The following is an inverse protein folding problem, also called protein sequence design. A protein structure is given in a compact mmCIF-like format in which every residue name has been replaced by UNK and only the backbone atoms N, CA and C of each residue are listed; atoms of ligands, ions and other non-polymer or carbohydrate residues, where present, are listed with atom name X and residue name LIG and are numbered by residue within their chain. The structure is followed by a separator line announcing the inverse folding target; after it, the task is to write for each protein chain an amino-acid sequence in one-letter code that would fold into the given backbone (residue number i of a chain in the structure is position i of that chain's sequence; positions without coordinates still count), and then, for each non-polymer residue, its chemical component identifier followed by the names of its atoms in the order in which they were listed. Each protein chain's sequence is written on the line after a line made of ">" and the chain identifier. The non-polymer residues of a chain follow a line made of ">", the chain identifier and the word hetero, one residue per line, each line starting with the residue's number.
data_IF_408309204076
#
_entry.id   IF_408309204076
#
_cell.length_a   1.000
_cell.length_b   1.000
_cell.length_c   1.000
_cell.angle_alpha   90.00
_cell.angle_beta   90.00
_cell.angle_gamma   90.00
#
_symmetry.space_group_name_H-M   'P 1'
#
loop_
_entity.id
_entity.type
_entity.pdbx_description
1 polymer ?
#
# COMPACT_ATOMS: atom_id res chain seq x y z
N UNK A 1 -39.01 -46.06 -73.78
CA UNK A 1 -40.18 -44.88 -73.66
C UNK A 1 -39.38 -43.85 -72.43
N UNK A 2 -38.72 -42.83 -73.14
CA UNK A 2 -38.06 -41.56 -72.87
C UNK A 2 -37.80 -41.49 -71.49
N UNK A 3 -36.34 -41.31 -71.31
CA UNK A 3 -35.28 -41.21 -70.25
C UNK A 3 -35.18 -39.65 -70.49
N UNK A 4 -35.73 -38.51 -70.14
CA UNK A 4 -35.52 -36.77 -70.17
C UNK A 4 -34.12 -36.75 -68.87
N UNK A 5 -32.90 -36.56 -68.97
CA UNK A 5 -31.96 -35.92 -68.39
C UNK A 5 -32.45 -34.43 -67.92
N UNK A 6 -31.97 -34.08 -66.37
CA UNK A 6 -32.43 -32.47 -65.94
C UNK A 6 -30.99 -32.35 -65.48
N UNK A 7 -29.94 -31.79 -66.16
CA UNK A 7 -28.57 -31.49 -65.69
C UNK A 7 -28.89 -30.33 -64.83
N UNK A 8 -28.95 -29.84 -63.44
CA UNK A 8 -29.50 -28.77 -62.61
C UNK A 8 -27.97 -28.28 -62.41
N UNK A 9 -27.65 -27.05 -62.85
CA UNK A 9 -26.61 -25.96 -62.68
C UNK A 9 -26.29 -25.89 -61.12
N UNK A 10 -25.03 -26.06 -60.38
CA UNK A 10 -24.66 -25.80 -59.43
C UNK A 10 -24.12 -24.43 -59.35
N UNK A 11 -24.77 -23.30 -59.30
CA UNK A 11 -24.16 -22.19 -59.14
C UNK A 11 -23.08 -22.05 -57.96
N UNK A 12 -21.72 -22.02 -57.97
CA UNK A 12 -20.61 -21.90 -57.24
C UNK A 12 -20.16 -20.34 -56.83
N UNK A 13 -21.47 -20.04 -55.47
CA UNK A 13 -21.33 -18.82 -54.65
C UNK A 13 -20.26 -18.33 -54.25
N UNK A 14 -18.93 -18.31 -55.21
CA UNK A 14 -17.69 -17.21 -54.45
C UNK A 14 -17.84 -16.84 -53.07
N UNK A 15 -17.76 -17.34 -51.74
CA UNK A 15 -17.70 -16.03 -50.88
C UNK A 15 -16.39 -15.42 -50.93
N UNK A 16 -16.08 -14.29 -51.56
CA UNK A 16 -14.58 -13.50 -51.22
C UNK A 16 -15.19 -13.32 -49.47
N UNK A 17 -14.61 -13.59 -48.99
CA UNK A 17 -14.19 -13.38 -47.50
C UNK A 17 -13.01 -11.89 -48.05
N UNK A 18 -13.39 -10.94 -48.04
CA UNK A 18 -12.56 -9.53 -47.88
C UNK A 18 -11.91 -10.11 -46.69
N UNK A 19 -10.94 -9.80 -46.86
CA UNK A 19 -9.67 -9.41 -45.60
C UNK A 19 -9.61 -8.15 -45.27
N UNK A 20 -10.36 -7.11 -44.50
CA UNK A 20 -9.99 -5.86 -44.68
C UNK A 20 -9.28 -5.66 -43.72
N UNK A 21 -7.58 -5.53 -44.56
CA UNK A 21 -6.27 -5.29 -43.86
C UNK A 21 -6.52 -4.16 -43.53
N UNK A 22 -6.88 -3.83 -41.81
CA UNK A 22 -6.98 -2.77 -41.20
C UNK A 22 -5.61 -1.41 -42.35
N UNK A 23 -5.85 -0.21 -42.18
CA UNK A 23 -5.26 0.64 -43.29
C UNK A 23 -3.92 0.70 -41.88
N UNK A 24 -2.85 0.59 -42.24
CA UNK A 24 -1.62 0.90 -41.10
C UNK A 24 -2.06 2.36 -40.07
N UNK A 25 -2.06 2.05 -38.93
CA UNK A 25 -1.96 3.42 -37.87
C UNK A 25 -1.33 4.34 -38.36
N UNK A 26 -2.23 5.36 -38.46
CA UNK A 26 -1.40 6.65 -39.17
C UNK A 26 -1.21 7.39 -37.31
N UNK A 27 -0.39 8.32 -38.17
CA UNK A 27 0.50 9.14 -36.83
C UNK A 27 0.20 10.93 -37.38
N UNK A 28 -0.95 11.07 -36.13
CA UNK A 28 -1.40 12.42 -36.04
C UNK A 28 -0.58 13.65 -35.02
N UNK A 29 0.27 14.28 -35.83
CA UNK A 29 1.05 15.10 -34.79
C UNK A 29 0.02 16.78 -34.84
N UNK A 30 0.37 16.69 -33.18
CA UNK A 30 -0.02 18.07 -32.62
C UNK A 30 0.53 18.80 -32.38
N UNK A 31 0.91 20.57 -32.21
CA UNK A 31 1.93 21.07 -32.09
C UNK A 31 1.16 22.42 -31.94
N UNK A 32 1.50 23.66 -30.86
CA UNK A 32 1.23 24.83 -30.56
C UNK A 32 0.43 26.03 -31.57
N UNK A 33 1.56 25.57 -32.20
CA UNK A 33 1.33 26.68 -33.71
C UNK A 33 1.06 26.13 -34.96
N UNK A 34 0.41 24.95 -35.16
CA UNK A 34 0.07 23.75 -36.73
C UNK A 34 -1.27 23.85 -36.34
N UNK A 35 -1.60 23.19 -37.73
CA UNK A 35 -2.85 22.84 -38.27
C UNK A 35 -4.06 22.19 -37.40
N UNK A 36 -3.05 21.23 -36.34
CA UNK A 36 -3.59 20.74 -35.10
C UNK A 36 -3.31 21.45 -33.91
N UNK A 37 -3.72 22.35 -33.66
CA UNK A 37 -2.96 22.89 -32.52
C UNK A 37 -4.27 22.42 -31.22
N UNK A 38 -5.38 21.70 -31.02
CA UNK A 38 -5.74 21.19 -30.17
C UNK A 38 -6.24 19.76 -30.34
N UNK A 39 -5.62 19.04 -29.06
CA UNK A 39 -5.40 17.57 -28.73
C UNK A 39 -6.58 16.99 -28.90
N UNK A 40 -7.77 17.42 -28.80
CA UNK A 40 -9.40 16.85 -29.52
C UNK A 40 -9.32 17.27 -30.81
N UNK A 41 -9.17 17.70 -31.14
CA UNK A 41 -9.24 18.33 -32.61
C UNK A 41 -8.36 16.81 -33.71
N UNK A 42 -7.30 16.30 -33.38
CA UNK A 42 -6.68 15.19 -33.58
C UNK A 42 -7.38 14.01 -33.28
N UNK A 43 -7.87 13.67 -32.24
CA UNK A 43 -8.51 12.63 -31.30
C UNK A 43 -9.68 12.42 -32.43
N UNK A 44 -10.57 13.67 -32.98
CA UNK A 44 -11.86 13.22 -33.56
C UNK A 44 -11.30 13.02 -35.05
N UNK A 45 -10.05 13.77 -35.79
CA UNK A 45 -9.96 13.51 -36.60
C UNK A 45 -8.97 11.87 -36.98
N UNK A 46 -8.81 11.20 -36.07
CA UNK A 46 -8.23 10.00 -35.84
C UNK A 46 -8.87 8.53 -36.16
N UNK A 47 -9.26 7.54 -36.66
CA UNK A 47 -9.35 6.71 -36.49
C UNK A 47 -8.89 5.31 -35.67
N UNK A 48 -9.25 4.53 -35.49
CA UNK A 48 -9.01 3.53 -34.55
C UNK A 48 -7.98 2.69 -34.41
N UNK A 49 -7.29 2.95 -33.24
CA UNK A 49 -5.51 2.70 -33.38
C UNK A 49 -3.96 3.37 -34.04
N UNK A 50 -5.05 4.66 -34.11
CA UNK A 50 -4.09 5.84 -34.69
C UNK A 50 -3.05 6.20 -33.35
N UNK A 51 -2.34 7.17 -33.46
CA UNK A 51 -1.39 7.38 -32.42
C UNK A 51 -1.28 9.50 -32.90
N UNK A 52 -2.26 9.85 -31.79
CA UNK A 52 -1.84 11.33 -31.33
C UNK A 52 -0.33 11.90 -30.95
N UNK A 53 0.64 12.15 -31.38
CA UNK A 53 2.19 12.61 -31.38
C UNK A 53 1.85 13.67 -30.93
N UNK A 54 1.92 14.36 -29.35
CA UNK A 54 1.79 15.87 -28.94
C UNK A 54 3.68 16.23 -28.71
N UNK A 55 3.66 17.17 -29.42
CA UNK A 55 5.00 18.33 -29.57
C UNK A 55 5.18 18.69 -28.06
N UNK A 56 6.26 19.39 -27.67
CA UNK A 56 6.85 20.35 -26.66
C UNK A 56 5.49 21.45 -26.47
N UNK A 57 4.75 21.73 -25.21
CA UNK A 57 4.07 22.98 -25.59
C UNK A 57 2.98 22.33 -23.95
N UNK A 58 2.28 23.38 -24.08
CA UNK A 58 0.48 23.71 -23.09
C UNK A 58 -0.63 23.36 -23.96
N UNK A 59 -1.07 22.79 -23.68
CA UNK A 59 -2.47 21.94 -24.25
C UNK A 59 -3.25 22.12 -23.66
N UNK A 60 -4.56 22.46 -23.92
CA UNK A 60 -5.93 22.59 -23.21
C UNK A 60 -6.22 21.24 -22.85
N UNK A 61 -6.80 20.71 -21.94
CA UNK A 61 -7.27 19.30 -21.87
C UNK A 61 -8.90 19.42 -22.07
N UNK A 62 -9.10 18.77 -20.36
CA UNK A 62 -10.61 18.28 -21.55
C UNK A 62 -10.99 17.20 -22.26
N UNK A 63 -10.15 16.58 -22.78
CA UNK A 63 -9.56 15.78 -23.96
C UNK A 63 -10.70 14.29 -23.64
N UNK A 64 -11.24 13.69 -24.81
CA UNK A 64 -11.84 12.67 -24.62
C UNK A 64 -11.51 11.55 -25.62
N UNK A 65 -11.29 10.51 -25.23
CA UNK A 65 -10.99 9.36 -25.90
C UNK A 65 -12.37 8.30 -26.17
N UNK A 66 -12.77 8.27 -27.07
CA UNK A 66 -14.41 7.45 -27.61
C UNK A 66 -14.36 6.38 -28.71
N UNK A 67 -12.19 6.10 -29.05
CA UNK A 67 -12.18 5.00 -29.69
C UNK A 67 -10.43 5.07 -29.40
N UNK A 68 -10.35 3.56 -29.66
CA UNK A 68 -8.64 3.01 -29.54
C UNK A 68 -7.80 4.14 -29.76
N UNK A 69 -7.23 4.51 -29.06
CA UNK A 69 -5.87 5.73 -29.48
C UNK A 69 -4.80 5.48 -28.51
N UNK A 70 -3.61 6.20 -28.80
CA UNK A 70 -2.64 6.41 -28.44
C UNK A 70 -1.85 7.62 -28.24
N UNK A 71 -2.27 8.19 -27.16
CA UNK A 71 -1.59 9.91 -26.53
C UNK A 71 -0.29 8.98 -26.53
N UNK A 72 0.86 10.22 -26.99
CA UNK A 72 2.04 9.94 -26.74
C UNK A 72 2.44 11.58 -26.58
N UNK A 73 2.91 11.78 -25.64
CA UNK A 73 4.40 12.90 -25.50
C UNK A 73 5.51 12.98 -25.83
N UNK A 74 5.93 14.05 -26.53
CA UNK A 74 7.17 13.86 -27.06
C UNK A 74 7.80 15.24 -25.76
N UNK A 75 8.84 14.60 -25.08
CA UNK A 75 9.34 15.68 -23.84
C UNK A 75 8.77 16.18 -23.10
N UNK A 76 7.59 15.02 -22.78
CA UNK A 76 6.61 15.27 -21.42
C UNK A 76 6.00 16.92 -22.13
N UNK A 77 5.19 16.91 -22.79
CA UNK A 77 3.72 18.30 -23.21
C UNK A 77 3.04 18.28 -21.85
N UNK A 78 2.50 19.39 -21.83
CA UNK A 78 1.19 19.64 -20.69
C UNK A 78 -0.19 19.83 -21.11
N UNK A 79 -0.75 18.91 -20.69
CA UNK A 79 -1.92 18.71 -20.52
C UNK A 79 -2.83 19.39 -19.43
N UNK A 80 -3.27 21.03 -19.52
CA UNK A 80 -3.82 21.55 -18.60
C UNK A 80 -5.48 21.45 -18.48
N UNK A 81 -6.54 21.04 -17.53
CA UNK A 81 -7.61 21.19 -17.61
C UNK A 81 -8.09 22.67 -17.43
N UNK A 82 -9.18 22.84 -17.59
CA UNK A 82 -9.68 24.14 -17.34
C UNK A 82 -10.27 24.33 -16.15
N UNK A 83 -9.35 23.64 -14.60
CA UNK A 83 -10.44 23.70 -12.94
C UNK A 83 -11.69 22.90 -13.15
N UNK A 84 -12.06 22.38 -13.85
CA UNK A 84 -13.47 21.91 -14.16
C UNK A 84 -13.28 20.37 -14.86
N UNK A 85 -14.25 19.31 -14.12
CA UNK A 85 -14.35 18.10 -14.64
C UNK A 85 -12.58 17.52 -14.98
N UNK A 86 -12.80 16.25 -14.97
CA UNK A 86 -11.90 15.84 -15.68
C UNK A 86 -10.26 15.88 -16.89
N UNK A 87 -9.28 16.03 -16.48
CA UNK A 87 -7.94 16.67 -17.79
C UNK A 87 -8.59 15.50 -19.00
N UNK A 88 -8.44 14.24 -18.53
CA UNK A 88 -8.42 13.22 -19.59
C UNK A 88 -9.64 12.28 -19.17
N UNK A 89 -10.35 12.12 -20.64
CA UNK A 89 -11.60 11.28 -19.98
C UNK A 89 -11.41 10.04 -20.96
N UNK A 90 -11.44 8.48 -20.67
CA UNK A 90 -11.17 7.41 -20.95
C UNK A 90 -12.30 6.59 -21.68
N UNK A 91 -13.07 6.67 -22.55
CA UNK A 91 -14.45 6.15 -22.98
C UNK A 91 -14.06 4.44 -23.73
N UNK A 92 -12.68 4.67 -24.27
CA UNK A 92 -12.28 3.36 -25.05
C UNK A 92 -11.66 2.21 -24.70
N UNK A 93 -11.53 1.11 -25.13
CA UNK A 93 -11.34 0.07 -24.80
C UNK A 93 -10.11 0.06 -25.09
N UNK A 94 -8.50 -0.39 -24.50
CA UNK A 94 -7.26 -0.63 -25.34
C UNK A 94 -6.75 0.54 -25.55
N UNK A 95 -6.93 1.99 -25.02
CA UNK A 95 -6.34 3.26 -24.91
C UNK A 95 -4.61 2.90 -24.85
N UNK A 96 -3.79 4.07 -24.96
CA UNK A 96 -2.30 4.05 -24.32
C UNK A 96 -2.31 5.17 -24.12
N UNK A 97 -1.83 6.07 -23.05
CA UNK A 97 -1.59 7.36 -22.57
C UNK A 97 -0.50 7.45 -22.33
N UNK A 98 0.52 7.81 -22.79
CA UNK A 98 2.06 7.87 -22.11
C UNK A 98 3.19 9.17 -22.19
N UNK A 99 3.98 9.59 -21.76
CA UNK A 99 4.95 10.41 -21.57
C UNK A 99 4.61 11.83 -21.26
N UNK A 100 3.58 11.80 -20.66
CA UNK A 100 2.58 13.47 -20.35
C UNK A 100 2.79 14.39 -19.27
N UNK A 101 2.76 15.34 -19.40
CA UNK A 101 2.34 16.07 -17.99
C UNK A 101 0.94 16.46 -17.59
N UNK A 102 0.09 16.17 -16.67
CA UNK A 102 -1.10 15.93 -16.51
C UNK A 102 -1.44 17.01 -15.48
N UNK A 103 -2.21 18.39 -15.92
CA UNK A 103 -2.57 19.07 -14.59
C UNK A 103 -3.99 20.05 -14.48
N UNK A 104 -4.04 20.76 -13.40
CA UNK A 104 -4.82 21.44 -13.14
C UNK A 104 -6.50 20.87 -13.52
N UNK A 105 -7.00 19.80 -12.93
CA UNK A 105 -8.13 18.88 -12.88
C UNK A 105 -9.13 20.03 -12.16
N UNK A 106 -10.14 19.46 -12.26
CA UNK A 106 -11.45 20.29 -11.12
C UNK A 106 -11.64 20.21 -10.01
N UNK A 107 -12.62 20.42 -9.08
CA UNK A 107 -12.27 20.60 -8.03
C UNK A 107 -13.62 19.71 -7.38
N UNK A 108 -14.43 19.39 -8.09
CA UNK A 108 -15.76 18.31 -7.42
C UNK A 108 -15.52 17.24 -7.18
N UNK A 109 -15.24 16.85 -5.66
CA UNK A 109 -15.20 15.35 -4.73
C UNK A 109 -16.33 14.83 -5.55
N UNK A 110 -17.37 14.75 -5.50
CA UNK A 110 -18.44 14.67 -5.83
C UNK A 110 -18.51 13.95 -7.43
N UNK A 111 -18.03 14.80 -8.14
CA UNK A 111 -18.15 14.48 -9.35
C UNK A 111 -16.62 13.85 -9.95
N UNK A 112 -16.02 13.28 -9.00
CA UNK A 112 -14.71 12.72 -9.09
C UNK A 112 -13.60 13.51 -9.78
N UNK A 113 -13.56 14.79 -9.96
CA UNK A 113 -12.66 15.17 -11.56
C UNK A 113 -11.19 14.62 -11.38
N UNK A 114 -10.75 14.25 -12.15
CA UNK A 114 -9.61 13.36 -11.94
C UNK A 114 -8.02 13.96 -12.99
N UNK A 115 -6.98 13.62 -13.29
CA UNK A 115 -6.00 13.82 -13.89
C UNK A 115 -6.52 12.78 -15.28
N UNK A 116 -6.82 11.83 -14.59
CA UNK A 116 -7.25 10.86 -15.56
C UNK A 116 -8.19 10.24 -15.40
N UNK A 117 -9.60 9.75 -16.29
CA UNK A 117 -10.85 8.73 -15.60
C UNK A 117 -11.19 8.48 -16.45
N UNK A 118 -11.07 6.71 -16.51
CA UNK A 118 -11.10 5.59 -17.27
C UNK A 118 -12.86 5.10 -17.18
N UNK A 119 -13.55 5.25 -18.17
CA UNK A 119 -14.54 4.35 -17.93
C UNK A 119 -14.22 3.06 -19.03
N UNK A 120 -13.39 2.41 -18.90
CA UNK A 120 -13.71 1.06 -19.83
C UNK A 120 -11.99 0.86 -19.60
N UNK A 121 -12.09 -0.77 -20.14
CA UNK A 121 -10.91 -1.49 -19.74
C UNK A 121 -9.50 -1.83 -20.89
N UNK A 122 -8.68 -2.32 -20.60
CA UNK A 122 -7.47 -3.27 -21.18
C UNK A 122 -6.44 -1.53 -21.43
N UNK A 123 -6.77 -0.67 -21.06
CA UNK A 123 -5.96 0.93 -21.06
C UNK A 123 -4.53 0.76 -20.60
N UNK A 124 -3.54 1.15 -20.92
CA UNK A 124 -2.40 1.01 -20.64
C UNK A 124 -2.03 2.90 -20.43
N UNK A 125 -1.30 2.97 -19.26
CA UNK A 125 -1.40 4.20 -18.75
C UNK A 125 0.09 4.50 -18.00
N UNK A 126 0.98 4.70 -18.46
CA UNK A 126 2.64 5.13 -18.49
C UNK A 126 3.36 6.20 -18.65
N UNK A 127 4.01 6.05 -17.28
CA UNK A 127 5.31 7.16 -17.58
C UNK A 127 4.58 8.33 -17.47
N UNK A 128 3.86 8.84 -16.99
CA UNK A 128 2.83 10.09 -16.83
C UNK A 128 2.89 10.78 -15.51
N UNK A 129 3.23 11.93 -15.96
CA UNK A 129 3.33 12.89 -14.22
C UNK A 129 2.19 13.98 -14.09
N UNK A 130 1.29 13.44 -13.14
CA UNK A 130 0.36 14.07 -12.64
C UNK A 130 0.33 14.84 -11.46
N UNK A 131 -0.07 16.32 -11.83
CA UNK A 131 0.11 17.18 -10.54
C UNK A 131 -1.34 18.43 -10.42
N UNK A 132 -1.21 18.56 -9.12
CA UNK A 132 -2.66 20.13 -9.20
C UNK A 132 -3.71 18.93 -9.61
N UNK A 133 -4.13 17.89 -9.19
CA UNK A 133 -5.47 17.32 -9.35
C UNK A 133 -6.09 16.80 -8.23
N UNK A 134 -6.91 16.70 -8.62
CA UNK A 134 -8.04 16.44 -7.27
C UNK A 134 -8.02 15.00 -7.07
N UNK A 135 -8.38 13.93 -8.00
CA UNK A 135 -8.01 12.63 -8.15
C UNK A 135 -6.83 12.65 -9.68
N UNK A 136 -6.11 11.76 -8.60
CA UNK A 136 -5.07 11.47 -9.73
C UNK A 136 -5.15 10.36 -10.96
N UNK A 137 -5.43 9.32 -10.88
CA UNK A 137 -5.93 8.15 -11.92
C UNK A 137 -7.23 7.58 -11.20
N UNK A 138 -8.37 7.67 -11.72
CA UNK A 138 -9.97 7.20 -11.33
C UNK A 138 -10.48 5.95 -12.31
N UNK A 139 -10.47 4.44 -11.72
CA UNK A 139 -11.17 4.06 -12.81
C UNK A 139 -12.13 3.36 -12.07
N UNK A 140 -13.29 3.82 -12.97
CA UNK A 140 -14.55 2.98 -12.86
C UNK A 140 -15.02 2.25 -13.75
N UNK A 141 -15.28 1.49 -12.86
CA UNK A 141 -15.61 -0.05 -13.64
C UNK A 141 -14.97 -0.36 -14.82
N UNK A 142 -13.70 -0.25 -14.87
CA UNK A 142 -12.41 -0.23 -15.47
C UNK A 142 -11.54 -1.44 -15.25
N UNK A 143 -11.87 -2.54 -16.03
CA UNK A 143 -10.77 -3.87 -16.08
C UNK A 143 -9.64 -3.63 -16.64
N UNK A 144 -8.51 -4.47 -16.62
CA UNK A 144 -7.24 -5.53 -16.98
C UNK A 144 -6.66 -4.14 -17.38
N UNK A 145 -6.88 -2.93 -16.92
CA UNK A 145 -5.76 -1.73 -16.72
C UNK A 145 -4.61 -1.77 -16.48
N UNK A 146 -3.62 -1.33 -17.61
CA UNK A 146 -1.78 -1.16 -16.21
C UNK A 146 -1.71 0.28 -16.23
N UNK A 147 -0.91 0.35 -14.79
CA UNK A 147 -0.67 1.78 -14.71
C UNK A 147 0.64 1.54 -14.06
N UNK A 148 1.17 2.18 -14.96
CA UNK A 148 3.29 1.81 -14.93
C UNK A 148 4.13 2.69 -14.65
N UNK A 149 4.83 3.21 -13.92
CA UNK A 149 5.56 4.01 -13.54
C UNK A 149 5.10 5.83 -14.15
N UNK A 150 3.99 5.66 -13.23
CA UNK A 150 3.70 7.28 -13.19
C UNK A 150 3.66 8.19 -11.90
N UNK A 151 4.12 9.54 -12.14
CA UNK A 151 4.69 10.06 -11.04
C UNK A 151 3.23 10.90 -10.33
N UNK A 152 2.42 11.02 -9.26
CA UNK A 152 1.02 11.22 -9.17
C UNK A 152 1.55 12.15 -7.77
N UNK A 153 1.44 13.41 -7.86
CA UNK A 153 1.12 14.11 -7.28
C UNK A 153 -0.19 15.13 -6.49
N UNK A 154 -1.15 15.30 -5.61
CA UNK A 154 -2.20 15.50 -5.13
C UNK A 154 -2.09 17.02 -4.56
N UNK A 155 -2.90 17.73 -4.18
CA UNK A 155 -3.06 18.97 -3.78
C UNK A 155 -2.75 19.59 -2.57
N UNK A 156 -1.70 19.57 -1.98
CA UNK A 156 -0.82 19.65 -1.03
C UNK A 156 -1.47 21.12 -0.23
N UNK A 157 -2.01 21.63 -0.51
CA UNK A 157 -2.44 23.53 0.04
C UNK A 157 -3.76 23.34 0.33
N UNK A 158 -5.00 21.94 -0.20
CA UNK A 158 -6.13 21.51 0.45
C UNK A 158 -6.02 21.14 1.73
N UNK A 159 -6.90 21.07 2.62
CA UNK A 159 -6.77 20.18 3.79
C UNK A 159 -7.28 18.95 3.30
N UNK A 160 -6.73 17.98 4.59
CA UNK A 160 -6.65 16.53 4.49
C UNK A 160 -8.07 16.25 3.12
N UNK A 161 -9.44 16.46 4.36
CA UNK A 161 -10.55 15.94 3.89
C UNK A 161 -11.54 16.46 2.45
N UNK A 162 -10.50 17.53 1.52
CA UNK A 162 -10.56 18.11 0.84
C UNK A 162 -10.51 17.68 -0.42
N UNK A 163 -8.98 16.70 -0.31
CA UNK A 163 -8.28 16.15 -1.18
C UNK A 163 -9.05 15.18 -1.61
N UNK A 164 -8.59 14.49 -3.14
CA UNK A 164 -8.95 13.36 -3.62
C UNK A 164 -8.31 12.06 -3.34
N UNK A 165 -8.17 11.00 -4.09
CA UNK A 165 -7.31 9.87 -3.97
C UNK A 165 -5.98 9.92 -5.24
N UNK A 166 -4.86 9.46 -4.90
CA UNK A 166 -3.79 9.51 -5.88
C UNK A 166 -4.23 8.36 -6.96
N UNK A 167 -4.60 7.08 -6.41
CA UNK A 167 -5.26 6.30 -7.29
C UNK A 167 -6.60 5.90 -7.04
N UNK A 168 -7.97 5.87 -7.65
CA UNK A 168 -8.74 5.14 -7.05
C UNK A 168 -9.08 4.00 -8.10
N UNK A 169 -10.09 3.02 -7.53
CA UNK A 169 -10.40 1.89 -7.61
C UNK A 169 -11.80 1.22 -7.51
N UNK A 170 -12.83 1.76 -8.54
CA UNK A 170 -14.17 1.20 -8.09
C UNK A 170 -14.68 0.00 -9.09
N UNK A 171 -15.32 -0.78 -8.54
CA UNK A 171 -16.02 -1.88 -8.70
C UNK A 171 -15.06 -2.30 -10.14
N UNK A 172 -14.32 -2.54 -9.97
CA UNK A 172 -12.97 -3.07 -10.98
C UNK A 172 -11.84 -4.25 -10.69
N UNK A 173 -12.09 -4.97 -11.73
CA UNK A 173 -11.09 -6.34 -11.73
C UNK A 173 -10.02 -6.47 -12.52
N UNK A 174 -9.10 -7.32 -12.05
CA UNK A 174 -7.72 -7.75 -12.97
C UNK A 174 -6.51 -6.73 -13.26
N UNK A 175 -6.64 -5.23 -12.45
CA UNK A 175 -5.75 -4.35 -13.09
C UNK A 175 -4.80 -4.42 -12.48
N UNK A 176 -3.48 -3.70 -13.04
CA UNK A 176 -2.05 -3.64 -12.33
C UNK A 176 -1.67 -2.57 -12.42
N UNK A 177 -1.32 -2.24 -11.05
CA UNK A 177 -0.44 -0.66 -10.62
C UNK A 177 0.92 -1.16 -10.48
N UNK A 178 1.78 -0.88 -11.44
CA UNK A 178 3.28 -0.63 -10.66
C UNK A 178 4.19 0.12 -11.13
N UNK A 179 5.10 0.06 -10.12
CA UNK A 179 6.31 1.35 -10.08
C UNK A 179 6.08 2.83 -9.77
N UNK A 180 4.62 3.02 -9.49
CA UNK A 180 3.75 4.46 -9.49
C UNK A 180 4.57 5.22 -7.52
N UNK A 181 4.89 6.44 -8.40
CA UNK A 181 5.05 7.21 -7.21
C UNK A 181 3.72 8.04 -6.90
N UNK A 182 3.37 7.64 -5.85
CA UNK A 182 2.45 8.66 -5.15
C UNK A 182 2.76 9.20 -3.88
N UNK A 183 1.73 11.17 -3.77
CA UNK A 183 2.06 11.72 -2.91
C UNK A 183 1.25 12.95 -2.58
N UNK A 184 0.70 13.73 -1.57
CA UNK A 184 -0.18 14.54 -1.34
C UNK A 184 -0.88 14.98 -2.00
N UNK A 185 -1.57 13.07 -2.08
CA UNK A 185 -2.97 13.12 -1.88
C UNK A 185 -3.84 13.24 -0.39
N UNK A 186 -5.00 12.65 -0.65
CA UNK A 186 -5.75 12.03 0.72
C UNK A 186 -5.46 10.79 1.14
N UNK A 187 -5.80 9.82 0.09
CA UNK A 187 -5.27 8.48 0.17
C UNK A 187 -4.45 7.98 -0.92
N UNK A 188 -3.01 7.06 -0.79
CA UNK A 188 -2.37 7.49 -1.83
C UNK A 188 -3.49 6.38 -3.17
N UNK A 189 -3.59 5.07 -2.80
CA UNK A 189 -4.28 4.30 -3.41
C UNK A 189 -5.64 3.65 -2.63
N UNK A 190 -7.00 3.77 -2.95
CA UNK A 190 -8.19 3.86 -2.67
C UNK A 190 -8.75 2.66 -3.54
N UNK A 191 -9.02 1.54 -2.65
CA UNK A 191 -9.47 0.30 -3.76
C UNK A 191 -11.27 -0.29 -3.12
N UNK A 192 -12.34 0.19 -3.69
CA UNK A 192 -13.28 -0.34 -3.51
C UNK A 192 -14.03 -1.31 -4.35
N UNK A 193 -14.36 -2.43 -3.57
CA UNK A 193 -14.73 -3.24 -4.73
C UNK A 193 -13.95 -3.99 -5.70
N UNK A 194 -12.83 -3.69 -5.78
CA UNK A 194 -11.91 -3.99 -6.17
C UNK A 194 -11.04 -5.47 -6.08
N UNK A 195 -11.28 -6.29 -7.14
CA UNK A 195 -10.54 -7.99 -7.17
C UNK A 195 -9.53 -8.17 -7.98
N UNK A 196 -8.93 -9.71 -7.86
CA UNK A 196 -7.81 -10.00 -8.65
C UNK A 196 -7.02 -8.59 -9.33
N UNK A 197 -6.45 -7.76 -8.34
CA UNK A 197 -5.15 -6.46 -8.66
C UNK A 197 -3.93 -6.76 -8.13
N UNK A 198 -2.85 -6.82 -8.98
CA UNK A 198 -1.74 -6.55 -8.52
C UNK A 198 -1.25 -5.51 -8.20
N UNK A 199 -0.95 -5.29 -7.50
CA UNK A 199 -0.28 -3.53 -6.84
C UNK A 199 1.45 -4.02 -6.34
N UNK A 200 2.32 -3.57 -7.34
CA UNK A 200 3.70 -4.05 -6.98
C UNK A 200 4.52 -2.81 -7.17
N UNK A 201 5.90 -2.67 -6.86
CA UNK A 201 7.06 -1.64 -6.51
C UNK A 201 6.60 -0.33 -6.37
N UNK A 202 5.55 -0.01 -5.77
CA UNK A 202 4.89 1.46 -5.83
C UNK A 202 5.90 2.11 -4.75
N UNK A 203 5.82 3.43 -4.85
CA UNK A 203 6.11 4.30 -3.43
C UNK A 203 5.38 5.28 -3.36
N UNK A 204 5.02 4.76 -2.00
CA UNK A 204 3.05 5.58 -1.21
C UNK A 204 3.50 6.45 -0.35
N UNK A 205 3.46 7.73 -0.11
CA UNK A 205 4.05 8.79 0.97
C UNK A 205 3.22 9.80 1.40
N UNK A 206 3.74 10.42 2.31
CA UNK A 206 3.16 11.47 2.76
C UNK A 206 1.36 12.06 2.81
N UNK A 207 0.41 10.90 2.95
CA UNK A 207 -0.65 11.03 3.08
C UNK A 207 -1.55 10.96 4.12
N UNK A 208 -3.06 10.49 4.15
CA UNK A 208 -3.68 9.80 5.41
C UNK A 208 -3.30 8.22 5.51
N UNK A 209 -3.90 7.55 4.60
CA UNK A 209 -3.32 6.61 4.05
C UNK A 209 -2.56 6.02 2.86
N UNK A 210 -1.75 5.47 3.24
CA UNK A 210 -0.83 4.77 1.62
C UNK A 210 -1.64 4.02 0.95
N UNK A 211 -2.37 2.94 1.65
CA UNK A 211 -3.69 2.47 0.90
C UNK A 211 -4.93 2.19 1.97
N UNK A 212 -5.84 2.66 1.49
CA UNK A 212 -6.89 2.92 1.75
C UNK A 212 -8.02 1.77 1.00
N UNK A 213 -8.58 0.62 1.59
CA UNK A 213 -9.06 -0.42 0.86
C UNK A 213 -10.43 -1.01 1.83
N UNK A 214 -11.60 -0.99 0.95
CA UNK A 214 -12.80 -2.12 1.13
C UNK A 214 -13.05 -3.03 0.15
N UNK A 215 -13.86 -3.58 0.69
CA UNK A 215 -14.78 -4.85 0.67
C UNK A 215 -14.24 -5.64 -0.72
N UNK A 216 -12.98 -5.76 -0.62
CA UNK A 216 -12.53 -6.03 -2.05
C UNK A 216 -11.58 -7.62 -1.97
N UNK A 217 -11.28 -8.43 -2.05
CA UNK A 217 -11.05 -9.95 -2.23
C UNK A 217 -10.17 -10.05 -3.15
N UNK A 218 -8.98 -11.11 -2.90
CA UNK A 218 -8.53 -11.62 -3.98
C UNK A 218 -7.35 -10.81 -4.21
N UNK A 219 -6.54 -9.69 -3.56
CA UNK A 219 -6.06 -9.25 -4.15
C UNK A 219 -4.20 -9.23 -3.75
N UNK A 220 -3.25 -9.05 -4.71
CA UNK A 220 -2.04 -9.08 -4.38
C UNK A 220 -1.17 -7.70 -4.14
N UNK A 221 -0.33 -7.66 -2.93
CA UNK A 221 0.62 -6.28 -2.83
C UNK A 221 2.28 -6.78 -2.49
N UNK A 222 3.10 -6.63 -3.49
CA UNK A 222 4.35 -7.38 -3.72
C UNK A 222 5.49 -6.23 -3.75
N UNK A 223 6.52 -6.19 -2.91
CA UNK A 223 7.22 -4.91 -3.04
C UNK A 223 7.20 -3.71 -3.64
N UNK A 224 5.76 -3.25 -2.02
CA UNK A 224 6.08 -1.93 -2.15
C UNK A 224 6.39 -1.12 -1.24
N UNK A 225 6.66 0.32 -0.85
CA UNK A 225 6.41 0.71 0.08
C UNK A 225 5.83 2.18 0.59
N UNK A 226 5.10 2.26 1.85
CA UNK A 226 4.25 2.86 2.11
C UNK A 226 4.68 3.05 3.41
N UNK A 227 4.88 4.89 3.24
CA UNK A 227 6.38 5.62 4.16
C UNK A 227 5.59 7.03 4.31
N UNK A 228 5.81 7.62 6.21
CA UNK A 228 5.68 9.32 6.24
C UNK A 228 4.09 9.53 5.88
N UNK A 229 3.27 8.57 6.31
CA UNK A 229 1.78 8.95 6.18
C UNK A 229 1.25 8.68 7.97
N UNK A 230 0.16 9.09 7.92
CA UNK A 230 -0.67 8.80 9.14
C UNK A 230 -0.56 6.87 9.38
N UNK A 231 -1.55 6.59 8.17
CA UNK A 231 -1.31 5.29 8.13
C UNK A 231 -0.85 4.57 6.71
N UNK A 232 -0.34 3.74 6.95
CA UNK A 232 0.71 2.43 5.88
C UNK A 232 -0.61 1.92 4.71
N UNK A 233 -1.20 1.36 5.75
CA UNK A 233 -2.49 0.50 4.77
C UNK A 233 -3.06 0.55 5.96
N UNK A 234 -4.86 0.39 5.34
CA UNK A 234 -5.96 0.07 6.28
C UNK A 234 -7.02 -0.78 5.30
N UNK A 235 -6.93 -2.01 5.68
CA UNK A 235 -7.60 -2.94 5.19
C UNK A 235 -9.01 -3.34 5.92
N UNK A 236 -10.37 -3.34 4.56
CA UNK A 236 -11.37 -3.43 5.92
C UNK A 236 -12.20 -4.04 5.00
N UNK A 237 -13.00 -5.31 5.71
CA UNK A 237 -14.41 -5.71 4.94
C UNK A 237 -13.96 -6.55 4.03
N UNK A 238 -12.78 -7.27 4.06
CA UNK A 238 -12.18 -8.06 2.86
C UNK A 238 -10.97 -9.06 3.30
N UNK A 239 -11.07 -9.87 1.70
CA UNK A 239 -10.50 -11.49 2.33
C UNK A 239 -9.11 -12.14 1.35
N UNK A 240 -8.50 -12.88 1.63
CA UNK A 240 -7.67 -13.76 0.75
C UNK A 240 -6.73 -12.53 0.19
N UNK A 241 -6.25 -11.77 1.03
CA UNK A 241 -5.30 -10.67 0.69
C UNK A 241 -3.83 -10.68 0.92
N UNK A 242 -3.00 -10.84 0.24
CA UNK A 242 -1.76 -11.40 0.13
C UNK A 242 -0.85 -10.43 0.07
N UNK A 243 0.24 -9.82 1.41
CA UNK A 243 1.25 -8.92 1.15
C UNK A 243 2.76 -9.60 1.21
N UNK A 244 3.35 -9.41 0.47
CA UNK A 244 5.09 -10.15 0.36
C UNK A 244 5.89 -8.92 0.05
N UNK A 245 6.93 -8.84 1.04
CA UNK A 245 7.96 -8.15 0.77
C UNK A 245 7.99 -6.80 0.94
N UNK A 246 6.30 -6.22 1.23
CA UNK A 246 6.00 -4.85 1.17
C UNK A 246 6.98 -4.02 2.69
N UNK A 247 7.36 -2.71 2.31
CA UNK A 247 7.64 -2.05 3.48
C UNK A 247 6.94 -1.06 3.86
N UNK A 248 6.66 -1.02 5.21
CA UNK A 248 5.85 -0.22 6.07
C UNK A 248 6.42 0.73 7.42
N UNK A 249 6.91 1.49 6.58
CA UNK A 249 7.83 2.36 7.48
C UNK A 249 7.15 3.81 8.14
N UNK A 250 7.40 4.57 9.41
CA UNK A 250 7.42 5.86 9.86
C UNK A 250 6.02 6.53 9.80
N UNK A 251 5.05 5.76 9.71
CA UNK A 251 3.62 5.94 9.77
C UNK A 251 3.40 6.01 11.15
N UNK A 252 3.39 7.75 11.58
CA UNK A 252 3.20 8.26 12.33
C UNK A 252 1.94 9.16 12.72
N UNK A 253 1.65 9.87 14.16
CA UNK A 253 0.55 10.23 14.07
C UNK A 253 -0.63 10.14 15.12
N UNK A 254 -1.75 10.69 15.01
CA UNK A 254 -3.09 10.37 16.48
C UNK A 254 -3.06 9.24 15.28
N UNK A 255 -4.11 7.91 15.96
CA UNK A 255 -3.94 6.72 15.45
C UNK A 255 -3.44 6.11 14.23
N UNK A 256 -2.40 6.49 14.16
CA UNK A 256 -1.52 5.82 13.43
C UNK A 256 -0.87 4.71 13.17
N UNK A 257 -0.87 3.51 12.28
CA UNK A 257 -0.56 1.94 11.96
C UNK A 257 0.54 2.12 10.76
N UNK A 258 0.95 1.09 10.68
CA UNK A 258 2.14 0.44 9.64
C UNK A 258 0.95 -0.30 8.73
N UNK A 259 0.30 -1.34 9.09
CA UNK A 259 -1.10 -1.78 8.65
C UNK A 259 -2.19 -2.33 9.90
N UNK A 260 -3.72 -1.82 9.07
CA UNK A 260 -4.51 -2.08 10.24
C UNK A 260 -5.65 -3.00 9.34
N UNK A 261 -5.64 -3.75 9.80
CA UNK A 261 -6.99 -5.25 9.10
C UNK A 261 -8.47 -4.36 10.35
N UNK A 262 -9.06 -4.51 9.58
CA UNK A 262 -10.39 -4.83 10.11
C UNK A 262 -11.51 -4.94 9.61
N UNK A 263 -12.49 -6.23 10.36
CA UNK A 263 -13.13 -7.24 9.73
C UNK A 263 -12.81 -8.03 8.05
N UNK A 264 -11.40 -8.36 8.36
CA UNK A 264 -11.20 -9.24 7.44
C UNK A 264 -10.60 -10.72 8.12
N UNK A 265 -10.36 -11.60 6.61
CA UNK A 265 -10.42 -12.92 6.87
C UNK A 265 -9.31 -13.67 6.28
N UNK A 266 -8.54 -14.61 6.24
CA UNK A 266 -8.09 -15.44 5.41
C UNK A 266 -7.07 -14.35 5.04
N UNK A 267 -6.21 -13.33 5.33
CA UNK A 267 -5.02 -12.23 4.85
C UNK A 267 -3.63 -13.31 5.00
N UNK A 268 -2.52 -13.14 4.08
CA UNK A 268 -1.42 -13.73 4.75
C UNK A 268 -0.36 -12.40 4.45
N UNK A 269 0.60 -12.31 5.46
CA UNK A 269 1.66 -11.55 5.25
C UNK A 269 3.16 -12.01 5.23
N UNK A 270 3.79 -11.77 4.56
CA UNK A 270 5.26 -12.80 4.53
C UNK A 270 5.99 -11.59 3.89
N UNK A 271 7.19 -11.91 4.55
CA UNK A 271 8.71 -11.49 4.63
C UNK A 271 8.75 -9.51 3.98
N UNK A 272 7.52 -9.29 5.04
CA UNK A 272 7.51 -7.53 4.77
C UNK A 272 8.09 -7.18 6.12
N UNK A 273 7.99 -5.67 6.05
CA UNK A 273 8.94 -5.07 7.24
C UNK A 273 8.07 -3.65 7.58
N UNK A 274 7.61 -4.26 9.09
CA UNK A 274 6.78 -3.01 10.00
C UNK A 274 7.70 -2.12 10.82
N UNK A 275 8.32 -0.92 10.01
CA UNK A 275 9.12 -0.40 10.84
C UNK A 275 9.13 1.33 11.18
N UNK A 276 9.37 1.32 12.27
CA UNK A 276 9.07 2.60 13.03
C UNK A 276 8.17 3.28 12.99
N UNK A 277 7.06 2.54 13.23
CA UNK A 277 5.80 3.11 13.23
C UNK A 277 5.02 3.14 14.55
N UNK A 278 3.69 4.07 15.03
CA UNK A 278 3.18 3.67 16.37
C UNK A 278 2.54 2.70 16.65
N UNK A 279 1.88 2.23 15.68
CA UNK A 279 1.34 0.52 16.00
C UNK A 279 2.43 0.00 14.78
N UNK A 280 2.74 -1.27 14.77
CA UNK A 280 3.08 -1.79 13.52
C UNK A 280 1.78 -2.76 12.93
N UNK A 281 1.17 -3.73 13.13
CA UNK A 281 -0.18 -4.25 13.18
C UNK A 281 -0.89 -4.11 13.86
N UNK A 282 -2.21 -3.39 13.32
CA UNK A 282 -3.46 -3.41 14.00
C UNK A 282 -4.49 -4.47 13.78
N UNK A 283 -5.32 -4.99 14.28
CA UNK A 283 -6.04 -6.26 14.19
C UNK A 283 -7.20 -5.91 15.42
N UNK A 284 -8.39 -5.31 13.92
CA UNK A 284 -9.84 -5.92 14.84
C UNK A 284 -10.45 -6.80 13.97
N UNK A 285 -11.31 -7.98 14.29
CA UNK A 285 -11.73 -8.30 13.88
C UNK A 285 -11.28 -9.04 12.79
N UNK A 286 -10.19 -9.27 12.79
CA UNK A 286 -9.48 -10.46 11.54
C UNK A 286 -9.16 -11.54 12.11
N UNK A 287 -9.82 -12.89 11.24
CA UNK A 287 -9.75 -14.03 11.23
C UNK A 287 -8.93 -14.67 10.34
N UNK A 288 -8.76 -15.68 10.98
CA UNK A 288 -7.72 -16.91 10.23
C UNK A 288 -6.54 -16.38 9.14
N UNK A 289 -5.84 -15.36 9.59
CA UNK A 289 -4.90 -14.89 8.70
C UNK A 289 -3.24 -15.39 9.41
N UNK A 290 -2.17 -15.73 8.80
CA UNK A 290 -1.41 -15.53 8.83
C UNK A 290 0.03 -14.77 8.62
N UNK A 291 0.79 -14.39 9.36
CA UNK A 291 2.10 -13.31 9.53
C UNK A 291 3.43 -14.34 9.61
N UNK A 292 4.44 -14.53 8.52
CA UNK A 292 5.64 -15.35 8.44
C UNK A 292 6.48 -14.77 7.88
N UNK A 293 7.76 -14.85 8.46
CA UNK A 293 9.51 -14.26 8.02
C UNK A 293 8.93 -12.55 8.26
N UNK A 294 7.97 -11.91 9.15
CA UNK A 294 8.11 -10.54 8.91
C UNK A 294 8.92 -10.12 9.73
N UNK A 295 9.94 -8.49 9.37
CA UNK A 295 10.30 -7.85 10.26
C UNK A 295 9.22 -6.63 10.90
N UNK A 296 9.08 -6.64 12.34
CA UNK A 296 8.12 -6.22 13.17
C UNK A 296 9.06 -5.22 13.89
N UNK A 297 9.81 -4.19 13.43
CA UNK A 297 10.94 -3.49 14.66
C UNK A 297 10.40 -2.13 14.42
N UNK A 298 10.91 -1.91 15.89
CA UNK A 298 11.55 -0.27 16.19
C UNK A 298 10.14 0.30 16.73
N UNK A 299 9.11 -0.42 16.11
CA UNK A 299 7.48 0.21 16.22
C UNK A 299 7.32 0.90 18.06
N UNK A 300 6.40 1.75 17.95
CA UNK A 300 5.76 1.81 19.61
C UNK A 300 5.58 0.73 20.62
N UNK A 301 4.19 0.61 19.42
CA UNK A 301 3.46 -1.22 19.67
C UNK A 301 3.59 -1.87 17.95
N UNK A 302 4.53 -3.27 18.44
CA UNK A 302 4.69 -4.25 17.13
C UNK A 302 3.00 -4.53 16.94
N UNK A 303 2.49 -5.05 17.96
CA UNK A 303 1.32 -5.58 17.55
C UNK A 303 0.23 -4.83 18.87
N UNK A 304 -1.04 -4.26 18.04
CA UNK A 304 -2.28 -4.20 19.03
C UNK A 304 -3.47 -5.00 18.39
N UNK A 305 -4.11 -5.93 19.16
CA UNK A 305 -5.15 -6.76 19.06
C UNK A 305 -6.21 -6.67 19.73
N UNK A 306 -7.48 -6.69 19.19
CA UNK A 306 -8.66 -6.75 19.77
C UNK A 306 -9.21 -8.43 19.79
N UNK A 307 -10.04 -8.54 21.01
CA UNK A 307 -10.45 -9.71 21.63
C UNK A 307 -11.15 -10.77 20.29
N UNK A 308 -11.73 -9.43 19.35
CA UNK A 308 -12.60 -10.48 17.96
C UNK A 308 -11.46 -10.54 17.34
N UNK A 309 -10.24 -10.53 17.09
CA UNK A 309 -9.34 -10.92 16.37
C UNK A 309 -8.57 -12.59 16.73
N UNK A 310 -9.16 -13.92 16.07
CA UNK A 310 -9.32 -14.83 16.06
C UNK A 310 -8.86 -16.14 15.40
N UNK A 311 -8.03 -17.25 15.15
CA UNK A 311 -7.16 -18.15 14.36
C UNK A 311 -5.90 -17.58 13.90
N UNK A 312 -5.29 -16.43 14.55
CA UNK A 312 -4.53 -15.91 13.32
C UNK A 312 -3.21 -16.76 13.56
N UNK A 313 -2.15 -16.56 13.08
CA UNK A 313 -0.99 -17.19 13.29
C UNK A 313 0.22 -16.55 12.76
N UNK A 314 1.29 -16.15 13.85
CA UNK A 314 2.55 -15.62 13.98
C UNK A 314 3.62 -16.30 14.02
N UNK A 315 4.29 -17.09 12.97
CA UNK A 315 5.39 -17.96 12.85
C UNK A 315 6.88 -17.39 12.35
N UNK A 316 8.31 -17.75 12.70
CA UNK A 316 9.36 -17.28 12.04
C UNK A 316 9.48 -15.60 11.45
N UNK A 317 8.82 -14.75 12.43
CA UNK A 317 8.83 -13.15 12.55
C UNK A 317 10.01 -13.11 13.09
N UNK A 318 10.47 -12.39 13.10
CA UNK A 318 11.73 -11.29 13.91
C UNK A 318 11.01 -9.79 14.60
N UNK A 319 10.66 -9.95 15.80
CA UNK A 319 10.08 -9.02 16.62
C UNK A 319 11.77 -8.45 17.52
N UNK A 320 12.15 -6.91 16.78
CA UNK A 320 13.13 -6.31 17.48
C UNK A 320 12.79 -4.81 17.89
N UNK A 321 13.40 -4.68 19.12
CA UNK A 321 13.54 -3.61 19.44
C UNK A 321 12.29 -2.38 19.50
N UNK A 322 11.10 -3.38 19.89
CA UNK A 322 9.38 -2.67 20.08
C UNK A 322 9.45 -2.32 21.18
N UNK A 323 9.05 -1.11 21.89
CA UNK A 323 8.48 -0.36 22.67
C UNK A 323 7.91 -1.14 23.83
N UNK A 324 6.30 -1.99 23.34
CA UNK A 324 5.89 -2.78 23.43
C UNK A 324 5.30 -4.00 22.51
N UNK A 325 5.49 -5.11 23.32
CA UNK A 325 5.46 -6.35 22.18
C UNK A 325 3.96 -6.52 21.71
N UNK A 326 3.23 -6.13 22.54
CA UNK A 326 2.01 -6.23 21.87
C UNK A 326 1.09 -5.82 23.06
N UNK A 327 -0.05 -5.03 22.58
CA UNK A 327 -1.27 -4.62 23.37
C UNK A 327 -2.45 -5.05 22.99
N UNK A 328 -2.96 -6.01 23.84
CA UNK A 328 -4.23 -6.76 23.73
C UNK A 328 -5.41 -6.12 23.98
N UNK A 329 -6.29 -5.64 23.36
CA UNK A 329 -7.71 -4.64 23.80
C UNK A 329 -8.51 -6.11 24.31
N UNK A 330 -9.37 -5.97 25.35
CA UNK A 330 -10.04 -7.02 26.06
C UNK A 330 -9.70 -7.77 26.44
N UNK A 331 -9.95 -9.39 26.94
CA UNK A 331 -9.43 -10.56 27.22
C UNK A 331 -8.41 -10.91 26.98
N UNK A 332 -8.54 -11.38 25.72
CA UNK A 332 -7.02 -12.60 24.60
C UNK A 332 -7.29 -12.69 23.57
N UNK A 333 -6.81 -12.87 22.86
CA UNK A 333 -6.74 -12.90 21.67
C UNK A 333 -6.65 -14.46 21.19
N UNK A 334 -7.00 -15.35 20.33
CA UNK A 334 -7.07 -16.81 19.78
C UNK A 334 -5.78 -16.94 18.59
N UNK A 335 -4.86 -16.13 19.23
CA UNK A 335 -3.80 -15.84 18.15
C UNK A 335 -2.49 -17.35 18.70
N UNK A 336 -2.10 -17.69 17.71
CA UNK A 336 -1.26 -18.84 17.68
C UNK A 336 -0.02 -18.40 17.17
N UNK A 337 1.09 -18.39 17.98
CA UNK A 337 2.50 -17.58 18.05
C UNK A 337 3.57 -18.95 17.58
N UNK A 338 2.82 -20.01 17.17
CA UNK A 338 4.33 -20.80 16.37
C UNK A 338 3.21 -21.54 15.37
N UNK A 339 3.83 -22.30 14.48
CA UNK A 339 3.45 -23.00 13.72
C UNK A 339 4.84 -24.41 12.97
N UNK A 340 4.09 -25.38 13.50
CA UNK A 340 5.48 -26.58 13.24
C UNK A 340 5.94 -27.08 14.46
N UNK A 341 6.08 -26.50 15.53
CA UNK A 341 6.77 -26.47 16.64
C UNK A 341 8.66 -25.33 16.09
N UNK A 342 7.61 -24.54 15.46
CA UNK A 342 8.65 -22.73 15.51
C UNK A 342 8.01 -21.72 15.72
N UNK A 343 7.90 -20.48 16.40
CA UNK A 343 8.34 -19.47 17.09
C UNK A 343 8.42 -18.50 16.26
N UNK A 344 8.74 -17.53 17.19
CA UNK A 344 8.86 -16.25 16.48
C UNK A 344 10.52 -15.62 17.32
N UNK A 345 11.64 -14.88 16.69
CA UNK A 345 12.62 -13.99 17.04
C UNK A 345 11.90 -12.76 18.48
N UNK A 346 12.13 -13.06 19.90
CA UNK A 346 11.93 -11.76 20.32
C UNK A 346 13.58 -11.01 20.26
N UNK A 347 13.98 -10.04 20.54
CA UNK A 347 14.94 -9.57 20.87
C UNK A 347 15.64 -9.41 22.42
N UNK A 348 14.58 -9.33 23.44
CA UNK A 348 14.47 -9.62 24.48
C UNK A 348 14.06 -11.13 25.25
N UNK A 349 14.11 -11.46 24.61
CA UNK A 349 14.07 -13.52 24.99
C UNK A 349 15.61 -13.96 24.98
N UNK A 350 15.51 -14.38 27.05
CA UNK A 350 16.56 -14.42 27.67
C UNK A 350 16.98 -16.01 27.71
N UNK A 351 16.00 -16.89 27.15
CA UNK A 351 15.86 -18.31 27.57
C UNK A 351 17.16 -19.20 26.87
N UNK A 352 17.06 -20.29 27.03
CA UNK A 352 18.36 -21.38 26.37
C UNK A 352 17.79 -22.23 25.68
N UNK A 353 18.59 -22.45 24.69
CA UNK A 353 18.32 -23.84 24.15
C UNK A 353 19.13 -24.85 24.06
N UNK A 354 19.19 -26.41 25.32
CA UNK A 354 20.16 -27.57 25.23
C UNK A 354 20.21 -28.34 24.49
N UNK A 355 19.57 -28.33 23.67
CA UNK A 355 19.26 -29.72 22.74
C UNK A 355 19.79 -29.19 21.01
N UNK A 356 20.11 -27.70 21.15
CA UNK A 356 21.09 -27.22 19.71
C UNK A 356 19.91 -27.04 18.60
N UNK A 357 18.82 -26.86 18.87
CA UNK A 357 17.67 -27.29 17.66
C UNK A 357 16.84 -25.98 17.08
N UNK A 358 17.76 -24.31 17.82
CA UNK A 358 17.58 -23.15 17.73
C UNK A 358 16.24 -22.41 17.74
N UNK A 359 15.65 -23.96 18.88
CA UNK A 359 14.31 -23.17 19.36
C UNK A 359 14.60 -23.21 20.97
N UNK A 360 14.02 -21.73 21.80
CA UNK A 360 14.00 -21.89 23.12
C UNK A 360 13.49 -22.81 23.35
N UNK A 361 14.07 -24.03 25.40
CA UNK A 361 13.23 -24.41 25.57
C UNK A 361 12.18 -24.01 26.97
N UNK A 362 12.35 -22.81 26.63
CA UNK A 362 11.89 -22.14 28.07
C UNK A 362 11.05 -21.06 27.41
N UNK A 363 9.25 -21.13 26.83
CA UNK A 363 8.20 -20.32 26.54
C UNK A 363 8.30 -19.00 26.83
N UNK A 364 8.44 -18.04 25.74
CA UNK A 364 8.34 -16.34 25.74
C UNK A 364 6.93 -15.89 26.04
N UNK A 365 7.41 -15.27 27.66
CA UNK A 365 5.70 -14.39 27.69
C UNK A 365 6.05 -13.75 27.27
N UNK A 366 4.85 -13.19 25.89
CA UNK A 366 4.75 -11.91 25.18
C UNK A 366 4.46 -10.76 25.93
N UNK A 367 3.22 -11.14 26.85
CA UNK A 367 2.27 -10.05 27.45
C UNK A 367 2.71 -10.10 28.99
N UNK A 368 3.40 -8.77 29.57
CA UNK A 368 3.26 -9.03 31.31
C UNK A 368 2.32 -8.15 31.96
N UNK A 369 1.65 -8.25 33.09
CA UNK A 369 1.08 -7.61 33.69
C UNK A 369 0.76 -6.01 33.76
N UNK A 370 1.64 -5.23 33.39
CA UNK A 370 2.02 -3.88 33.41
C UNK A 370 1.10 -3.73 31.65
N UNK A 371 1.53 -4.44 30.65
CA UNK A 371 1.24 -4.30 29.13
C UNK A 371 -0.43 -4.33 29.13
N UNK A 372 -0.57 -5.08 30.42
CA UNK A 372 -2.46 -6.22 30.22
C UNK A 372 -3.30 -4.64 30.19
N UNK A 373 -2.29 -4.24 31.69
CA UNK A 373 -2.81 -2.76 32.73
C UNK A 373 -3.16 -2.26 31.51
N UNK A 374 -1.77 -1.66 30.21
CA UNK A 374 -2.22 -0.62 29.54
C UNK A 374 -3.55 -0.57 28.77
N UNK A 375 -3.43 -1.94 27.82
CA UNK A 375 -4.67 -2.21 27.23
C UNK A 375 -6.02 -1.59 27.75
N UNK A 376 -6.12 -2.25 28.97
CA UNK A 376 -7.68 -1.50 29.49
C UNK A 376 -7.04 0.16 29.86
N UNK A 377 -6.14 0.69 30.08
CA UNK A 377 -6.05 1.81 30.35
C UNK A 377 -4.99 2.31 29.73
N UNK A 378 -4.82 2.95 28.11
CA UNK A 378 -4.15 3.42 27.73
C UNK A 378 -3.40 4.85 28.01
N UNK A 379 -3.59 5.52 28.91
CA UNK A 379 -3.05 6.48 29.94
C UNK A 379 -1.49 5.92 30.50
N UNK A 380 -1.45 4.35 30.97
CA UNK A 380 -0.46 4.16 31.46
C UNK A 380 1.15 3.80 30.80
N UNK A 381 0.63 4.19 29.56
CA UNK A 381 1.77 4.28 28.53
C UNK A 381 2.89 5.09 29.15
N UNK A 382 2.56 6.21 29.15
CA UNK A 382 3.40 7.32 30.10
C UNK A 382 4.38 6.22 31.02
N UNK A 383 4.36 5.63 31.17
CA UNK A 383 4.71 4.53 32.92
C UNK A 383 5.46 3.72 32.51
N UNK A 384 5.56 3.14 31.40
CA UNK A 384 6.22 1.91 30.93
C UNK A 384 7.78 1.83 31.43
N UNK A 385 8.18 2.64 31.75
CA UNK A 385 9.61 2.44 32.39
C UNK A 385 9.71 3.16 33.74
N UNK A 386 8.66 2.95 34.12
CA UNK A 386 8.62 3.57 35.92
C UNK A 386 9.24 2.62 36.04
N UNK A 387 9.86 3.11 37.76
CA UNK A 387 10.41 1.99 38.81
C UNK A 387 9.25 1.01 39.05
N UNK A 388 8.14 2.02 39.35
CA UNK A 388 7.30 0.75 39.28
C UNK A 388 7.04 -0.14 38.31
N UNK A 389 6.89 0.14 36.99
CA UNK A 389 6.40 -1.16 36.24
C UNK A 389 7.22 -2.12 36.14
N UNK A 390 8.59 -2.00 36.59
CA UNK A 390 9.84 -2.56 36.41
C UNK A 390 9.71 -3.42 37.57
N UNK A 391 9.52 -3.36 38.84
CA UNK A 391 9.01 -3.79 39.88
C UNK A 391 7.97 -5.09 40.08
N UNK A 392 7.24 -4.05 39.19
CA UNK A 392 5.73 -5.50 38.45
C UNK A 392 6.21 -6.40 37.83
N UNK A 393 6.54 -5.95 37.09
CA UNK A 393 7.34 -6.87 36.00
C UNK A 393 8.16 -7.72 36.83
N UNK A 394 9.12 -8.01 37.31
CA UNK A 394 10.23 -8.72 38.83
C UNK A 394 9.54 -9.55 39.50
N UNK A 395 8.13 -8.83 39.87
CA UNK A 395 7.32 -9.44 41.07
C UNK A 395 6.50 -10.73 40.37
N UNK A 396 5.98 -10.43 39.05
CA UNK A 396 5.65 -11.24 37.88
C UNK A 396 6.22 -12.58 37.70
N UNK A 397 7.38 -12.41 37.68
CA UNK A 397 8.48 -13.46 37.48
C UNK A 397 8.15 -14.71 38.65
N UNK A 398 8.26 -14.02 39.52
CA UNK A 398 8.07 -14.76 41.22
C UNK A 398 6.56 -15.38 41.80
N UNK A 399 5.61 -14.55 40.95
CA UNK A 399 4.28 -15.10 41.50
C UNK A 399 3.21 -14.57 40.03
N UNK A 400 3.21 -15.27 39.01
CA UNK A 400 2.18 -15.24 37.98
C UNK A 400 0.70 -15.00 38.48
N UNK A 401 0.88 -13.29 38.25
CA UNK A 401 -0.46 -12.60 38.76
C UNK A 401 -1.51 -13.22 37.12
N UNK A 402 -1.18 -13.14 36.52
CA UNK A 402 -2.08 -13.11 35.33
C UNK A 402 -2.41 -14.52 34.88
N UNK A 403 -3.71 -14.99 34.91
CA UNK A 403 -4.17 -16.25 34.17
C UNK A 403 -4.22 -15.89 32.67
N UNK A 404 -4.15 -16.40 31.41
CA UNK A 404 -4.02 -16.55 30.28
C UNK A 404 -3.68 -15.25 29.69
N UNK A 405 -2.42 -14.98 29.62
CA UNK A 405 -0.81 -14.47 29.06
C UNK A 405 -0.74 -15.02 27.67
N UNK A 406 -0.41 -13.97 26.78
CA UNK A 406 -0.29 -14.72 25.18
C UNK A 406 1.36 -14.74 25.53
N UNK A 407 1.57 -15.96 24.97
CA UNK A 407 2.94 -17.11 24.90
C UNK A 407 3.05 -17.50 23.69
N UNK A 408 4.44 -17.42 23.17
CA UNK A 408 5.03 -18.04 22.27
C UNK A 408 5.84 -19.56 23.05
N UNK A 409 5.53 -20.39 22.30
CA UNK A 409 6.00 -22.09 22.82
C UNK A 409 7.30 -22.02 22.69
N UNK A 410 8.22 -21.58 21.21
CA UNK A 410 8.75 -21.84 20.84
C UNK A 410 9.44 -21.22 20.20
N UNK A 411 10.15 -20.24 20.82
CA UNK A 411 10.56 -19.01 20.49
C UNK A 411 12.20 -19.18 19.81
N UNK A 412 12.26 -18.31 19.33
CA UNK A 412 13.69 -18.53 18.36
C UNK A 412 15.07 -17.81 18.79
N UNK A 413 16.13 -18.75 19.15
CA UNK A 413 17.24 -18.25 19.42
C UNK A 413 18.20 -16.97 18.57
N UNK A 414 17.60 -17.05 17.41
CA UNK A 414 18.16 -16.10 16.19
C UNK A 414 17.03 -15.73 15.59
N UNK A 415 17.40 -14.39 15.07
CA UNK A 415 17.00 -13.97 13.74
C UNK A 415 16.43 -14.71 12.71
N UNK A 416 15.29 -14.41 12.15
CA UNK A 416 15.04 -15.33 10.80
C UNK A 416 15.73 -14.58 9.49
N UNK A 417 16.45 -15.22 9.32
CA UNK A 417 16.98 -14.30 7.59
C UNK A 417 16.07 -13.83 6.69
N UNK A 418 16.05 -12.57 6.47
CA UNK A 418 14.56 -12.55 5.75
C UNK A 418 15.86 -11.03 4.41
N UNK A 419 15.20 -10.99 2.89
CA UNK A 419 15.58 -10.13 1.88
C UNK A 419 14.49 -8.88 2.09
N UNK A 420 14.76 -8.07 2.53
CA UNK A 420 13.85 -6.47 2.23
C UNK A 420 14.65 -5.93 2.02
N UNK A 421 14.25 -5.25 0.56
CA UNK A 421 14.79 -4.30 0.22
C UNK A 421 14.34 -3.15 0.91
N UNK A 422 14.98 -2.35 1.66
CA UNK A 422 15.03 -0.66 2.27
C UNK A 422 14.71 -1.03 3.50
N UNK A 423 15.12 -2.23 4.29
CA UNK A 423 14.83 -2.40 5.20
C UNK A 423 16.12 -2.93 5.72
N UNK A 424 17.26 -2.36 5.93
CA UNK A 424 18.46 -2.35 6.23
C UNK A 424 18.08 -2.26 8.02
N UNK A 425 17.97 -3.27 8.58
CA UNK A 425 18.44 -3.00 9.88
C UNK A 425 19.86 -2.84 9.63
N UNK A 426 19.69 -1.09 10.27
CA UNK A 426 20.86 -0.58 10.53
C UNK A 426 21.55 -1.62 11.89
N UNK A 427 22.73 -2.33 11.36
CA UNK A 427 23.44 -2.68 12.62
C UNK A 427 23.55 -1.29 13.09
N UNK A 428 23.39 -1.24 14.55
CA UNK A 428 22.93 -0.41 15.50
C UNK A 428 24.37 -0.45 15.80
N UNK A 429 25.22 0.09 15.31
CA UNK A 429 26.60 0.01 16.03
C UNK A 429 26.02 0.81 17.57
N UNK A 430 26.60 0.35 18.29
CA UNK A 430 26.43 0.16 19.97
C UNK A 430 25.97 1.73 19.73
N UNK A 431 24.99 2.00 20.55
CA UNK A 431 24.97 3.64 20.62
C UNK A 431 25.96 3.97 21.64
N UNK A 432 26.19 5.02 21.00
CA UNK A 432 27.56 5.89 21.86
C UNK A 432 27.12 6.59 22.72
N UNK A 433 27.79 5.76 24.03
CA UNK A 433 27.16 6.51 25.35
C UNK A 433 27.86 7.66 25.91
N UNK A 434 28.72 7.93 24.62
CA UNK A 434 28.86 9.38 25.24
C UNK A 434 28.15 10.45 24.94
N UNK A 435 27.03 10.78 24.49
CA UNK A 435 25.78 11.82 24.80
C UNK A 435 24.94 12.14 26.02
N UNK A 436 24.93 10.30 26.35
CA UNK A 436 23.88 10.34 27.55
C UNK A 436 25.24 10.48 29.06
N UNK A 437 26.54 10.12 28.70
CA UNK A 437 27.69 10.72 29.80
C UNK A 437 28.01 12.16 29.62
N UNK A 438 28.18 12.71 28.73
CA UNK A 438 28.21 14.57 28.39
C UNK A 438 26.89 15.41 28.72
N UNK A 439 26.05 14.70 29.28
CA UNK A 439 24.43 15.13 29.43
C UNK A 439 25.06 15.01 30.89
N UNK A 440 25.22 14.08 31.47
CA UNK A 440 25.34 13.81 33.06
C UNK A 440 26.43 14.64 33.63
N UNK A 441 27.66 14.27 32.66
CA UNK A 441 29.16 15.46 33.54
C UNK A 441 27.94 17.05 32.79
N UNK A 442 27.47 17.64 32.33
CA UNK A 442 27.32 18.76 32.04
C UNK A 442 26.31 19.47 33.40
N UNK A 443 25.21 18.39 33.87
CA UNK A 443 24.31 18.50 34.37
C UNK A 443 25.07 18.57 35.85
N UNK A 444 26.40 17.58 36.06
CA UNK A 444 26.62 18.03 37.10
C UNK A 444 27.77 18.77 37.61
N UNK A 445 28.07 19.64 36.61
CA UNK A 445 29.12 20.62 36.13
C UNK A 445 28.22 22.01 36.64
N UNK A 446 26.30 21.66 36.24
CA UNK A 446 25.75 22.59 36.08
C UNK A 446 25.53 22.80 38.06
N UNK A 447 25.40 21.52 38.15
CA UNK A 447 24.69 21.43 40.02
C UNK A 447 26.18 22.06 40.97
N UNK A 448 27.27 21.63 40.64
CA UNK A 448 28.37 22.11 41.33
C UNK A 448 28.55 23.74 40.93
N UNK A 449 28.50 24.40 39.81
CA UNK A 449 28.40 25.56 40.03
C UNK A 449 27.44 26.59 40.70
N UNK A 450 26.41 26.09 40.70
CA UNK A 450 25.20 26.51 41.80
C UNK A 450 25.11 26.38 43.46
N UNK A 451 26.14 25.37 43.76
CA UNK A 451 26.72 25.48 44.95
C UNK A 451 27.65 26.50 45.29
N UNK A 452 28.71 27.15 44.78
CA UNK A 452 29.57 27.90 44.39
C UNK A 452 29.04 29.38 44.51
N UNK A 453 28.09 29.42 44.03
CA UNK A 453 27.30 30.87 44.83
C UNK A 453 26.15 30.96 45.79
#
# INVERSE_FOLDING_TARGET
>A
MDVKETIGGMKLAGLLALCAAGAPAAVWTVRPAGPLARIQQAVDAAGPGDTIRIEPGTYAGNVVLDRKLTLEGVGHPIIRGGGRSSVITVKAEGCTIRNLVIEHSGEMLAEEDSGLLLHSSGNRIEHNQLRDVLFGIYLYQSDNNVLLDNVIRGRAWLGMGERGAGIHIWNSTGNTITANTISEARDGMYLQNAYHTLVAHNRVHDLRYGLHYMSSDDNRFEDNQFYDSVAGAAIMYSRRIEFRRNVFRHNRGFSSFGILFQDSEGCTAEENAFVDNAVGIFMEALRASAFRRNLIAANDTAIQAFSSASGNTFSGNNFIANLSPIEVVGRTTETRWSEAGRGNYWSDYQGYDLDENGVGDVPFKIQNVFERMEGDYPRLRLYLFSPASQALAVSEKVVPLIRGSEYDRFPLMKPVEMRVEGGSAASQEPDSIWPPLAMLAASLLVMAWGKLR
#
